data_IF_978172471472
#
_entry.id   IF_978172471472
#
_cell.length_a   1.000
_cell.length_b   1.000
_cell.length_c   1.000
_cell.angle_alpha   90.00
_cell.angle_beta   90.00
_cell.angle_gamma   90.00
#
_symmetry.space_group_name_H-M   'P 1'
#
loop_
_entity.id
_entity.type
_entity.pdbx_description
1 polymer ?
#
# COMPACT_ATOMS: atom_id res chain seq x y z
N UNK A 1 12.45 -16.05 32.91
CA UNK A 1 12.44 -16.47 31.14
C UNK A 1 13.16 -15.52 30.19
N UNK A 2 14.29 -15.48 30.01
CA UNK A 2 15.30 -14.63 29.05
C UNK A 2 14.50 -14.02 28.15
N UNK A 3 14.37 -13.02 27.93
CA UNK A 3 13.42 -12.14 27.46
C UNK A 3 13.84 -12.26 25.89
N UNK A 4 15.31 -12.67 25.37
CA UNK A 4 15.67 -12.60 24.20
C UNK A 4 14.96 -14.45 23.66
N UNK A 5 14.90 -14.88 24.36
CA UNK A 5 14.84 -16.81 24.56
C UNK A 5 13.07 -16.53 23.40
N UNK A 6 12.40 -15.64 24.36
CA UNK A 6 10.86 -15.91 23.45
C UNK A 6 10.77 -14.50 22.53
N UNK A 7 11.86 -13.32 21.99
CA UNK A 7 11.69 -13.19 21.03
C UNK A 7 12.07 -13.95 19.75
N UNK A 8 13.17 -14.81 20.13
CA UNK A 8 13.87 -15.70 18.72
C UNK A 8 12.76 -16.76 18.21
N UNK A 9 12.22 -17.26 19.31
CA UNK A 9 10.46 -18.27 19.17
C UNK A 9 9.56 -17.47 18.33
N UNK A 10 9.38 -16.27 18.59
CA UNK A 10 8.70 -15.92 17.48
C UNK A 10 9.30 -15.32 16.59
N UNK A 11 10.40 -14.84 16.27
CA UNK A 11 10.84 -14.69 15.05
C UNK A 11 11.02 -16.08 14.25
N UNK A 12 11.21 -17.04 14.64
CA UNK A 12 11.01 -18.59 13.79
C UNK A 12 9.86 -19.37 13.90
N UNK A 13 8.97 -17.90 14.37
CA UNK A 13 7.47 -18.64 13.98
C UNK A 13 7.01 -17.84 12.73
N UNK A 14 7.22 -16.98 13.05
CA UNK A 14 6.99 -15.37 11.68
C UNK A 14 7.54 -15.64 10.44
N UNK A 15 9.00 -16.20 10.63
CA UNK A 15 9.52 -15.94 9.42
C UNK A 15 9.37 -17.19 8.10
N UNK A 16 8.66 -18.42 8.72
CA UNK A 16 8.58 -19.54 7.86
C UNK A 16 6.64 -18.77 7.00
N UNK A 17 6.13 -17.86 7.96
CA UNK A 17 4.56 -17.50 7.30
C UNK A 17 4.77 -16.40 6.24
N UNK A 18 6.36 -15.72 6.16
CA UNK A 18 6.62 -14.74 5.48
C UNK A 18 7.06 -15.94 3.94
N UNK A 19 7.56 -16.47 4.54
CA UNK A 19 8.66 -17.32 3.10
C UNK A 19 7.38 -18.40 2.40
N UNK A 20 6.38 -18.36 3.14
CA UNK A 20 5.06 -19.44 2.45
C UNK A 20 4.16 -18.43 1.70
N UNK A 21 4.23 -16.83 2.14
CA UNK A 21 3.47 -15.78 1.34
C UNK A 21 4.04 -15.30 0.10
N UNK A 22 5.62 -15.45 0.31
CA UNK A 22 6.54 -15.51 -0.80
C UNK A 22 6.29 -16.34 -2.15
N UNK A 23 5.75 -17.79 -1.56
CA UNK A 23 6.67 -18.66 -2.24
C UNK A 23 5.44 -19.42 -2.84
N UNK A 24 4.22 -19.45 -2.16
CA UNK A 24 2.87 -20.37 -2.42
C UNK A 24 2.52 -19.78 -4.02
N UNK A 25 1.69 -20.91 -4.08
CA UNK A 25 1.68 -21.20 -5.98
C UNK A 25 0.11 -20.24 -6.00
N UNK A 26 -0.27 -19.39 -5.31
CA UNK A 26 -1.15 -18.55 -5.78
C UNK A 26 -0.68 -16.83 -5.63
N UNK A 27 0.72 -16.58 -5.91
CA UNK A 27 1.62 -15.83 -6.01
C UNK A 27 0.85 -14.52 -7.66
N UNK A 28 -0.08 -14.27 -7.40
CA UNK A 28 -0.47 -13.09 -8.37
C UNK A 28 -0.21 -12.00 -7.30
N UNK A 29 1.31 -11.48 -6.35
CA UNK A 29 1.41 -10.45 -5.83
C UNK A 29 1.38 -9.07 -6.83
N UNK A 30 0.03 -8.71 -7.75
CA UNK A 30 0.03 -7.22 -8.45
C UNK A 30 -0.08 -6.20 -7.35
N UNK A 31 -0.64 -6.19 -6.21
CA UNK A 31 -0.59 -5.20 -5.28
C UNK A 31 0.54 -4.56 -4.46
N UNK A 32 0.80 -3.53 -5.27
CA UNK A 32 2.01 -2.63 -4.08
C UNK A 32 2.11 -2.88 -2.72
N UNK A 33 0.89 -3.07 -2.01
CA UNK A 33 0.79 -2.51 -0.71
C UNK A 33 0.81 -4.09 -0.14
N UNK A 34 0.87 -5.13 -0.56
CA UNK A 34 0.96 -6.50 -0.13
C UNK A 34 2.42 -6.39 0.45
N UNK A 35 3.23 -5.97 -0.99
CA UNK A 35 4.74 -6.21 -0.81
C UNK A 35 5.24 -5.21 -0.33
N UNK A 36 4.42 -3.52 -0.02
CA UNK A 36 4.97 -2.72 1.06
C UNK A 36 4.79 -3.77 2.36
N UNK A 37 3.75 -4.48 2.78
CA UNK A 37 3.58 -4.93 4.17
C UNK A 37 4.77 -6.15 4.51
N UNK A 38 4.62 -6.65 3.41
CA UNK A 38 6.30 -7.66 3.36
C UNK A 38 7.41 -7.23 3.46
N UNK A 39 7.89 -6.34 2.81
CA UNK A 39 8.35 -5.62 3.42
C UNK A 39 8.82 -4.86 4.97
N UNK A 40 7.86 -4.20 5.15
CA UNK A 40 7.50 -4.02 6.60
C UNK A 40 7.94 -5.38 7.51
N UNK A 41 7.20 -6.27 7.62
CA UNK A 41 7.52 -7.26 8.24
C UNK A 41 8.30 -8.02 8.74
N UNK A 42 9.75 -7.57 7.48
CA UNK A 42 11.32 -8.33 7.39
C UNK A 42 11.82 -7.42 7.95
N UNK A 43 11.49 -5.78 7.61
CA UNK A 43 12.41 -5.00 8.92
C UNK A 43 12.04 -5.42 9.93
N UNK A 44 10.86 -5.33 10.71
CA UNK A 44 10.58 -5.54 11.59
C UNK A 44 11.40 -6.90 12.27
N UNK A 45 11.35 -8.31 11.67
CA UNK A 45 12.17 -9.06 12.36
C UNK A 45 14.04 -9.10 12.16
N UNK A 46 14.12 -8.51 11.33
CA UNK A 46 15.58 -7.34 12.06
C UNK A 46 15.68 -6.97 12.87
N UNK A 47 14.90 -6.23 13.36
CA UNK A 47 14.97 -5.55 14.72
C UNK A 47 14.84 -6.21 15.75
N UNK A 48 13.64 -7.11 15.49
CA UNK A 48 13.85 -8.45 16.72
C UNK A 48 15.05 -9.13 16.72
N UNK A 49 15.72 -9.54 15.80
CA UNK A 49 16.76 -10.06 15.84
C UNK A 49 18.16 -9.63 16.47
N UNK A 50 18.19 -8.11 16.52
CA UNK A 50 19.38 -7.38 16.40
C UNK A 50 19.02 -7.34 18.03
N UNK A 51 18.12 -7.33 18.30
CA UNK A 51 17.75 -7.53 19.96
C UNK A 51 18.06 -8.71 20.87
N UNK A 52 18.19 -10.13 20.07
CA UNK A 52 18.67 -11.49 20.55
C UNK A 52 19.85 -11.57 20.89
N UNK A 53 20.86 -10.58 20.05
CA UNK A 53 21.90 -11.11 20.23
C UNK A 53 22.77 -11.19 21.29
N UNK A 54 22.75 -11.03 22.28
CA UNK A 54 23.02 -11.41 23.57
C UNK A 54 22.44 -12.82 24.20
N UNK A 55 21.71 -13.34 23.19
CA UNK A 55 21.18 -14.79 24.37
C UNK A 55 21.85 -16.19 23.49
N UNK A 56 21.96 -16.08 22.15
CA UNK A 56 21.75 -17.44 21.29
C UNK A 56 23.25 -17.52 20.18
N UNK A 57 24.15 -18.41 19.54
CA UNK A 57 24.80 -18.72 19.44
C UNK A 57 25.01 -17.90 18.07
N UNK A 58 26.13 -17.35 17.56
CA UNK A 58 26.30 -16.63 16.64
C UNK A 58 25.74 -17.19 15.09
N UNK A 59 25.89 -18.45 15.24
CA UNK A 59 26.25 -19.37 13.70
C UNK A 59 24.18 -19.55 13.50
N UNK A 60 23.87 -19.46 14.87
CA UNK A 60 22.15 -19.75 14.67
C UNK A 60 21.70 -18.45 13.90
N UNK A 61 21.88 -17.15 14.05
CA UNK A 61 21.70 -15.66 14.27
C UNK A 61 21.81 -15.62 12.69
N UNK A 62 23.50 -15.85 12.30
CA UNK A 62 23.74 -15.49 10.56
C UNK A 62 23.24 -16.26 9.60
N UNK A 63 22.44 -17.12 10.09
CA UNK A 63 21.68 -18.46 9.23
C UNK A 63 20.12 -17.60 9.24
N UNK A 64 19.64 -16.96 10.43
CA UNK A 64 18.46 -16.53 10.29
C UNK A 64 18.61 -15.34 9.55
N UNK A 65 19.53 -14.57 9.55
CA UNK A 65 19.86 -13.15 8.95
C UNK A 65 19.57 -13.25 7.21
N UNK A 66 20.77 -14.33 7.18
CA UNK A 66 20.84 -14.88 5.63
C UNK A 66 19.20 -15.28 4.67
N UNK A 67 18.38 -15.73 5.75
CA UNK A 67 17.16 -16.58 5.12
C UNK A 67 16.40 -14.97 4.64
N UNK A 68 16.33 -13.99 6.23
CA UNK A 68 15.73 -13.17 6.02
C UNK A 68 16.43 -11.64 4.57
N UNK A 69 17.46 -11.70 4.36
CA UNK A 69 18.08 -11.06 3.21
C UNK A 69 17.75 -11.78 1.74
N UNK A 70 17.76 -12.85 1.75
CA UNK A 70 16.94 -13.89 1.16
C UNK A 70 15.88 -13.41 0.43
N UNK A 71 14.77 -13.22 1.68
CA UNK A 71 13.29 -12.59 1.36
C UNK A 71 12.91 -11.72 0.99
N UNK A 72 14.16 -10.54 1.74
CA UNK A 72 14.49 -9.26 1.41
C UNK A 72 14.66 -8.84 -0.39
N UNK A 73 15.45 -9.58 -0.76
CA UNK A 73 15.99 -9.81 -2.53
C UNK A 73 14.77 -10.26 -3.47
N UNK A 74 14.12 -10.90 -2.90
CA UNK A 74 13.13 -11.61 -3.43
C UNK A 74 12.01 -11.05 -3.58
N UNK A 75 11.28 -9.90 -2.35
CA UNK A 75 10.51 -8.87 -2.21
C UNK A 75 10.68 -7.84 -3.09
N UNK A 76 12.36 -7.33 -3.23
CA UNK A 76 12.60 -6.07 -3.56
C UNK A 76 12.76 -6.79 -5.39
N UNK A 77 12.92 -7.37 -6.08
CA UNK A 77 12.92 -8.13 -7.22
C UNK A 77 11.29 -7.99 -8.14
N UNK A 78 10.35 -8.52 -7.16
CA UNK A 78 9.17 -8.42 -7.30
C UNK A 78 8.44 -6.83 -7.20
N UNK A 79 9.19 -6.22 -6.22
CA UNK A 79 8.51 -4.76 -6.51
C UNK A 79 9.18 -4.03 -7.67
N UNK A 80 10.47 -4.43 -8.48
CA UNK A 80 10.49 -3.88 -9.58
C UNK A 80 9.96 -4.33 -10.62
N UNK A 81 9.61 -5.30 -10.90
CA UNK A 81 8.52 -6.15 -11.69
C UNK A 81 7.34 -5.87 -11.79
N UNK A 82 6.48 -5.37 -10.67
CA UNK A 82 5.22 -4.82 -10.07
C UNK A 82 5.33 -2.81 -10.38
N UNK A 83 6.19 -2.31 -10.42
CA UNK A 83 6.36 -0.87 -10.93
C UNK A 83 6.26 -0.90 -12.80
N UNK A 84 6.90 -2.27 -12.86
CA UNK A 84 7.43 -2.15 -14.46
C UNK A 84 5.69 -2.53 -15.10
N UNK A 85 5.18 -3.46 -14.56
CA UNK A 85 3.97 -3.65 -14.97
C UNK A 85 2.81 -2.66 -14.80
N UNK A 86 2.59 -1.99 -13.66
CA UNK A 86 2.30 -0.70 -13.66
C UNK A 86 1.84 0.05 -14.99
N UNK A 87 3.38 0.80 -14.86
CA UNK A 87 3.52 1.51 -16.03
C UNK A 87 2.76 0.82 -17.44
N UNK A 88 2.90 -0.09 -18.14
CA UNK A 88 2.57 -0.93 -18.57
C UNK A 88 1.07 -0.75 -18.67
N UNK A 89 0.28 -1.41 -17.95
CA UNK A 89 -1.19 -0.73 -17.33
C UNK A 89 -1.74 0.43 -17.79
N UNK A 90 -0.89 1.42 -17.26
CA UNK A 90 -1.23 2.75 -17.48
C UNK A 90 -1.26 3.21 -18.76
N UNK A 91 -0.49 3.35 -19.55
CA UNK A 91 0.23 3.27 -21.04
C UNK A 91 -1.12 2.72 -21.57
N UNK A 92 -1.45 1.32 -21.50
CA UNK A 92 -3.04 0.93 -22.28
C UNK A 92 -3.87 0.82 -21.73
N UNK A 93 -4.53 1.36 -20.82
CA UNK A 93 -5.75 1.95 -20.12
C UNK A 93 -5.70 3.65 -21.05
N UNK A 94 -4.47 3.95 -21.20
CA UNK A 94 -4.96 5.54 -21.79
C UNK A 94 -4.93 5.24 -23.13
N UNK A 95 -4.56 4.40 -23.50
CA UNK A 95 -4.64 4.14 -25.20
C UNK A 95 -5.77 3.02 -25.55
N UNK A 96 -7.09 2.47 -24.52
CA UNK A 96 -8.27 1.83 -24.83
C UNK A 96 -7.85 0.74 -25.42
N UNK A 97 -6.81 0.06 -25.29
CA UNK A 97 -6.17 -1.60 -26.04
C UNK A 97 -6.98 -2.29 -25.34
N UNK A 98 -7.65 -3.16 -26.50
CA UNK A 98 -8.35 -4.32 -26.22
C UNK A 98 -7.89 -5.91 -25.36
N UNK A 99 -8.55 -6.44 -24.32
CA UNK A 99 -7.62 -6.60 -23.41
C UNK A 99 -7.33 -8.14 -23.80
N UNK A 100 -7.61 -8.75 -25.30
CA UNK A 100 -7.30 -10.16 -25.93
C UNK A 100 -6.38 -9.80 -26.69
N UNK A 101 -5.21 -9.09 -26.64
CA UNK A 101 -4.21 -9.00 -27.91
C UNK A 101 -2.89 -9.91 -27.22
N UNK A 102 -2.56 -11.07 -27.04
CA UNK A 102 -1.34 -11.45 -26.36
C UNK A 102 -0.95 -11.70 -27.87
N UNK A 103 0.62 -11.72 -27.95
CA UNK A 103 1.74 -11.77 -28.95
C UNK A 103 1.72 -10.02 -30.01
N UNK A 104 2.84 -9.82 -30.04
CA UNK A 104 2.83 -8.77 -30.49
C UNK A 104 4.28 -8.83 -30.65
N UNK A 105 4.54 -9.64 -31.81
CA UNK A 105 6.05 -9.39 -32.31
C UNK A 105 5.32 -9.76 -34.10
N UNK A 106 5.69 -8.87 -35.08
CA UNK A 106 6.09 -9.40 -36.67
C UNK A 106 4.95 -9.88 -37.74
N UNK A 107 3.67 -8.94 -37.81
CA UNK A 107 2.94 -8.99 -38.38
C UNK A 107 2.70 -7.48 -39.13
N UNK A 108 3.03 -7.26 -39.97
CA UNK A 108 2.39 -5.41 -41.42
C UNK A 108 1.34 -5.70 -40.80
N UNK A 109 0.58 -4.81 -39.61
CA UNK A 109 -0.84 -4.30 -39.91
C UNK A 109 -1.15 -4.23 -40.56
N UNK A 110 -2.14 -4.94 -41.34
CA UNK A 110 -3.08 -4.77 -42.18
C UNK A 110 -4.60 -3.46 -42.19
N UNK A 111 -4.03 -2.45 -42.13
CA UNK A 111 -5.06 -1.47 -41.51
C UNK A 111 -6.05 -1.18 -42.74
N UNK A 112 -5.98 -1.09 -43.99
CA UNK A 112 -7.11 -1.27 -45.13
C UNK A 112 -7.61 -2.38 -45.06
N UNK A 113 -7.43 -3.41 -44.03
CA UNK A 113 -8.75 -4.68 -44.20
C UNK A 113 -9.93 -4.31 -43.41
N UNK A 114 -9.66 -3.21 -42.49
CA UNK A 114 -10.66 -2.86 -41.92
C UNK A 114 -12.01 -1.91 -42.72
N UNK A 115 -11.77 -1.50 -43.59
CA UNK A 115 -12.84 -0.76 -44.84
C UNK A 115 -12.91 -1.82 -45.98
N UNK A 116 -12.44 -3.05 -46.27
CA UNK A 116 -12.06 -4.02 -47.50
C UNK A 116 -11.76 -3.09 -48.54
N UNK A 117 -10.18 -2.52 -48.40
CA UNK A 117 -9.44 -1.75 -48.87
C UNK A 117 -7.85 -2.68 -48.82
N UNK A 118 -7.01 -2.48 -49.64
CA UNK A 118 -6.05 -2.93 -49.73
C UNK A 118 -5.12 -1.24 -48.63
N UNK A 119 -3.94 -2.19 -47.92
CA UNK A 119 -2.97 -0.61 -47.59
C UNK A 119 -2.75 0.30 -48.23
N UNK A 120 -2.52 0.11 -49.44
CA UNK A 120 -1.94 1.11 -51.13
C UNK A 120 -3.21 1.98 -51.43
N UNK A 121 -4.54 1.07 -51.32
CA UNK A 121 -5.71 2.08 -51.40
C UNK A 121 -6.45 3.13 -50.34
N UNK A 122 -6.09 2.77 -49.30
CA UNK A 122 -6.02 3.54 -48.25
C UNK A 122 -5.09 4.69 -48.05
N UNK A 123 -3.60 3.98 -48.05
CA UNK A 123 -2.69 5.38 -48.32
C UNK A 123 -2.68 6.22 -49.85
N UNK A 124 -3.60 5.91 -50.63
CA UNK A 124 -3.45 7.02 -51.84
C UNK A 124 -5.27 7.51 -51.58
N UNK A 125 -5.52 7.19 -50.53
CA UNK A 125 -7.15 7.66 -50.00
C UNK A 125 -6.54 9.12 -49.26
N UNK A 126 -5.54 8.83 -48.20
CA UNK A 126 -4.65 9.78 -47.61
C UNK A 126 -4.18 10.75 -48.32
N UNK A 127 -3.82 10.23 -49.21
CA UNK A 127 -2.87 11.51 -50.63
C UNK A 127 -3.92 12.14 -50.55
N UNK A 128 -4.50 11.43 -51.36
CA UNK A 128 -5.94 12.43 -51.90
C UNK A 128 -6.47 13.79 -51.29
N UNK A 129 -7.04 12.81 -49.98
CA UNK A 129 -7.52 13.90 -48.75
C UNK A 129 -6.45 14.81 -48.40
N UNK A 130 -5.91 14.87 -48.34
CA UNK A 130 -4.18 15.56 -48.08
C UNK A 130 -4.28 16.82 -48.91
N UNK A 131 -4.10 16.23 -50.40
CA UNK A 131 -4.17 16.89 -51.09
C UNK A 131 -5.31 18.13 -52.08
N UNK A 132 -6.40 17.64 -51.25
CA UNK A 132 -7.47 18.54 -51.35
C UNK A 132 -7.63 19.32 -50.22
N UNK A 133 -6.71 19.65 -49.54
CA UNK A 133 -6.47 20.69 -48.49
C UNK A 133 -5.35 21.66 -48.94
N UNK A 134 -4.75 21.48 -49.71
CA UNK A 134 -3.12 22.71 -50.05
C UNK A 134 -3.92 22.77 -51.39
N UNK A 135 -5.03 22.39 -52.40
CA UNK A 135 -5.57 22.70 -53.81
C UNK A 135 -6.54 24.07 -53.60
N UNK A 136 -6.55 24.11 -52.44
CA UNK A 136 -8.10 25.39 -52.61
C UNK A 136 -7.67 26.24 -52.97
N UNK A 137 -7.07 26.75 -54.37
CA UNK A 137 -7.35 27.72 -55.60
C UNK A 137 -7.60 27.55 -56.53
N UNK A 138 -7.74 26.16 -57.00
CA UNK A 138 -8.10 25.97 -58.62
C UNK A 138 -9.06 24.71 -58.76
N UNK A 139 -10.39 25.35 -58.21
CA UNK A 139 -11.64 24.32 -58.50
C UNK A 139 -12.70 24.60 -57.88
N UNK A 140 -13.25 26.13 -57.42
CA UNK A 140 -14.69 25.97 -56.94
C UNK A 140 -15.48 26.60 -57.98
N UNK A 141 -16.42 25.28 -58.29
CA UNK A 141 -17.48 25.14 -58.72
C UNK A 141 -18.83 23.96 -59.11
N UNK A 142 -18.56 22.83 -57.71
CA UNK A 142 -19.07 21.94 -57.42
C UNK A 142 -19.46 21.92 -56.11
N UNK A 143 -19.88 22.34 -55.02
CA UNK A 143 -19.78 22.90 -53.32
C UNK A 143 -20.41 23.58 -52.80
N UNK A 144 -21.70 24.50 -53.37
CA UNK A 144 -22.10 25.75 -52.62
C UNK A 144 -23.36 25.11 -51.76
N UNK A 145 -24.10 23.75 -51.84
CA UNK A 145 -25.42 23.32 -51.80
C UNK A 145 -25.45 22.73 -50.03
N UNK A 146 -23.94 22.52 -49.62
CA UNK A 146 -24.15 21.40 -48.40
C UNK A 146 -23.39 22.45 -47.33
N UNK A 147 -22.91 23.59 -47.19
CA UNK A 147 -22.21 23.99 -46.22
C UNK A 147 -23.09 24.76 -45.45
N UNK A 148 -24.55 24.98 -45.56
CA UNK A 148 -25.64 25.73 -44.32
C UNK A 148 -25.92 24.14 -43.32
N UNK A 149 -26.03 22.85 -43.61
CA UNK A 149 -26.01 22.24 -42.70
C UNK A 149 -24.69 21.89 -41.78
N UNK A 150 -24.03 22.24 -42.46
CA UNK A 150 -22.35 21.72 -41.90
C UNK A 150 -22.13 23.19 -40.30
N UNK A 151 -22.33 24.67 -40.90
CA UNK A 151 -22.09 24.76 -39.57
C UNK A 151 -22.80 24.63 -38.48
N UNK A 152 -24.28 24.82 -38.62
CA UNK A 152 -25.70 24.44 -37.44
C UNK A 152 -24.78 22.96 -36.44
N UNK A 153 -23.85 22.28 -37.39
CA UNK A 153 -23.59 21.04 -36.38
C UNK A 153 -22.78 21.15 -36.06
N UNK A 154 -21.64 22.17 -36.61
CA UNK A 154 -20.03 22.92 -35.49
C UNK A 154 -21.21 23.38 -34.70
N UNK A 155 -22.02 24.33 -34.72
CA UNK A 155 -22.24 24.84 -33.46
C UNK A 155 -22.98 23.78 -32.43
N UNK A 156 -23.67 23.01 -32.68
CA UNK A 156 -24.05 22.08 -31.66
C UNK A 156 -22.89 21.11 -31.39
N UNK A 157 -22.05 20.72 -32.01
CA UNK A 157 -21.16 20.43 -31.35
C UNK A 157 -20.04 21.05 -30.47
N UNK A 158 -20.05 22.82 -30.51
CA UNK A 158 -19.20 23.56 -29.49
C UNK A 158 -20.01 23.74 -28.66
N UNK A 159 -21.53 23.68 -28.65
CA UNK A 159 -22.34 23.81 -27.61
C UNK A 159 -22.47 22.72 -26.37
N UNK A 160 -22.19 21.14 -26.98
CA UNK A 160 -21.94 19.75 -26.28
C UNK A 160 -20.84 19.88 -25.70
N UNK A 161 -19.41 19.99 -26.05
CA UNK A 161 -18.29 20.69 -26.33
C UNK A 161 -18.43 21.69 -24.64
N UNK A 162 -18.85 22.46 -24.48
CA UNK A 162 -19.09 23.83 -23.31
C UNK A 162 -19.90 22.78 -22.56
N UNK A 163 -21.28 22.31 -22.93
CA UNK A 163 -21.78 21.60 -21.83
C UNK A 163 -20.78 20.39 -21.12
N UNK A 164 -19.92 19.53 -21.32
CA UNK A 164 -19.02 18.73 -21.38
C UNK A 164 -18.59 19.60 -20.08
N UNK A 165 -17.77 20.25 -20.46
CA UNK A 165 -16.69 21.63 -19.74
C UNK A 165 -17.20 21.82 -18.77
N UNK A 166 -18.63 22.31 -18.93
CA UNK A 166 -19.54 22.79 -17.32
C UNK A 166 -19.75 21.38 -16.48
N UNK A 167 -20.06 20.12 -17.07
CA UNK A 167 -20.25 19.00 -16.35
C UNK A 167 -19.05 18.49 -15.82
N UNK A 168 -17.38 18.60 -16.39
CA UNK A 168 -16.64 18.21 -15.48
C UNK A 168 -15.52 19.05 -14.45
N UNK A 169 -16.00 20.31 -15.12
CA UNK A 169 -15.64 21.54 -13.75
C UNK A 169 -16.97 21.10 -12.51
N UNK A 170 -18.01 21.28 -12.96
CA UNK A 170 -19.40 20.59 -11.59
C UNK A 170 -18.33 19.85 -10.89
N UNK A 171 -18.38 18.40 -11.75
CA UNK A 171 -17.95 17.33 -11.19
C UNK A 171 -16.46 17.36 -10.58
N UNK A 172 -15.66 17.76 -10.62
CA UNK A 172 -14.38 18.27 -10.17
C UNK A 172 -14.61 19.01 -9.11
N UNK A 173 -15.04 20.19 -8.74
CA UNK A 173 -15.80 20.80 -7.93
C UNK A 173 -16.43 20.11 -6.84
N UNK A 174 -17.26 19.36 -6.94
CA UNK A 174 -18.14 18.34 -6.12
C UNK A 174 -16.77 17.77 -5.01
N UNK A 175 -15.77 17.04 -6.41
CA UNK A 175 -14.90 16.01 -5.87
C UNK A 175 -13.99 17.21 -4.77
N UNK A 176 -13.90 18.29 -4.83
CA UNK A 176 -12.86 19.07 -3.83
C UNK A 176 -13.40 19.00 -3.02
N UNK A 177 -14.99 19.89 -2.79
CA UNK A 177 -15.48 19.67 -1.38
C UNK A 177 -15.55 18.04 -1.05
N UNK A 178 -15.71 16.70 -1.64
CA UNK A 178 -16.17 15.69 -0.89
C UNK A 178 -15.16 15.90 0.10
N UNK A 179 -13.40 16.23 -1.17
CA UNK A 179 -11.96 15.45 -0.41
C UNK A 179 -11.89 16.44 1.12
N UNK A 180 -12.40 18.37 0.63
CA UNK A 180 -12.22 18.62 2.22
C UNK A 180 -12.90 18.29 3.24
N UNK A 181 -14.62 17.87 2.85
CA UNK A 181 -15.30 17.05 4.38
C UNK A 181 -14.63 15.97 4.51
N UNK A 182 -13.99 15.46 3.77
CA UNK A 182 -13.32 14.17 3.91
C UNK A 182 -11.90 14.15 5.25
N UNK A 183 -11.10 15.54 4.95
CA UNK A 183 -9.81 15.83 5.53
C UNK A 183 -10.70 16.63 7.05
N UNK A 184 -11.64 17.10 6.97
CA UNK A 184 -11.94 17.54 8.21
C UNK A 184 -12.54 16.86 8.66
N UNK A 185 -13.42 15.17 8.62
CA UNK A 185 -13.67 14.30 9.37
C UNK A 185 -12.51 13.44 9.62
N UNK A 186 -11.55 13.31 8.78
CA UNK A 186 -10.08 12.65 9.55
C UNK A 186 -9.76 13.58 10.62
N UNK A 187 -9.51 14.64 10.40
CA UNK A 187 -8.82 15.54 11.60
C UNK A 187 -10.06 16.04 12.83
N UNK A 188 -11.18 15.32 12.91
CA UNK A 188 -11.44 15.40 13.67
C UNK A 188 -11.63 13.94 14.48
N UNK A 189 -11.29 12.79 14.01
CA UNK A 189 -10.95 11.80 14.30
C UNK A 189 -9.43 11.72 14.92
N UNK A 190 -8.82 12.07 14.46
CA UNK A 190 -7.29 12.60 14.93
C UNK A 190 -7.26 13.15 16.21
N UNK A 191 -7.89 14.33 16.40
CA UNK A 191 -8.11 14.78 17.32
C UNK A 191 -8.72 13.61 18.75
N UNK A 192 -9.72 12.88 17.95
CA UNK A 192 -10.55 12.51 19.34
C UNK A 192 -9.28 11.17 19.66
N UNK A 193 -8.58 10.25 18.26
CA UNK A 193 -7.77 9.37 18.56
C UNK A 193 -6.40 10.00 19.77
N UNK A 194 -5.99 11.06 19.84
CA UNK A 194 -5.00 12.12 20.79
C UNK A 194 -5.67 11.98 22.02
N UNK A 195 -6.81 12.53 22.30
CA UNK A 195 -7.51 12.28 23.34
C UNK A 195 -7.81 11.55 24.26
N UNK A 196 -7.94 10.00 23.57
CA UNK A 196 -7.66 8.55 23.55
C UNK A 196 -6.70 8.28 24.49
N UNK A 197 -5.59 8.65 23.16
CA UNK A 197 -4.44 8.49 23.85
C UNK A 197 -3.67 9.23 25.33
N UNK A 198 -3.95 10.18 25.34
CA UNK A 198 -3.73 11.08 26.62
C UNK A 198 -4.72 10.50 27.34
N UNK A 199 -5.46 10.11 27.68
CA UNK A 199 -6.21 9.55 28.25
C UNK A 199 -5.34 7.69 28.97
N UNK A 200 -4.95 7.33 27.90
CA UNK A 200 -4.55 6.17 28.23
C UNK A 200 -3.06 6.04 28.36
N UNK A 201 -2.10 7.15 28.36
CA UNK A 201 -1.55 7.38 28.54
C UNK A 201 -1.13 8.33 30.37
N UNK A 202 -2.44 8.75 30.78
CA UNK A 202 -2.50 9.09 31.92
C UNK A 202 -2.90 7.66 32.46
N UNK A 203 -3.74 7.05 32.43
CA UNK A 203 -3.64 5.55 32.92
C UNK A 203 -2.68 4.94 33.56
N UNK A 204 -1.83 4.85 32.56
CA UNK A 204 -0.77 3.93 32.09
C UNK A 204 0.07 4.68 33.27
N UNK A 205 0.50 5.80 33.29
CA UNK A 205 0.96 6.62 33.80
C UNK A 205 0.68 6.29 35.45
N UNK A 206 -0.23 6.41 35.78
CA UNK A 206 -1.25 6.11 37.23
C UNK A 206 -0.91 4.61 37.87
N UNK A 207 -1.31 3.55 36.72
CA UNK A 207 -1.29 2.56 37.32
C UNK A 207 0.64 2.25 37.37
N UNK A 208 1.60 2.51 36.49
CA UNK A 208 2.53 2.85 36.71
C UNK A 208 3.07 3.21 38.30
N UNK A 209 2.91 4.38 38.60
CA UNK A 209 2.92 4.45 40.06
C UNK A 209 2.27 3.50 40.99
N UNK A 210 0.82 2.82 40.75
CA UNK A 210 0.37 2.20 42.06
C UNK A 210 1.78 0.83 41.82
N UNK A 211 1.76 0.33 40.30
CA UNK A 211 2.61 -0.76 40.10
C UNK A 211 3.89 -0.54 40.95
N UNK A 212 4.61 0.61 41.42
CA UNK A 212 5.79 0.94 41.87
C UNK A 212 4.92 0.76 43.45
N UNK A 213 4.30 1.69 43.72
CA UNK A 213 3.93 1.44 45.58
C UNK A 213 3.39 -0.39 45.50
N UNK A 214 3.09 -1.21 45.55
CA UNK A 214 2.72 -2.08 45.50
C UNK A 214 4.31 -2.89 45.51
N UNK A 215 4.94 -2.86 44.90
CA UNK A 215 5.98 -3.75 45.32
C UNK A 215 6.44 -3.71 45.98
N UNK A 216 6.53 -2.46 46.90
CA UNK A 216 7.37 -2.38 48.09
C UNK A 216 6.19 -2.82 49.30
N UNK A 217 4.86 -2.79 49.37
CA UNK A 217 4.22 -3.56 50.41
C UNK A 217 3.81 -4.78 50.41
N UNK A 218 4.45 -5.42 49.43
CA UNK A 218 4.59 -7.10 49.46
C UNK A 218 6.03 -7.43 50.31
N UNK A 219 6.85 -6.44 49.96
CA UNK A 219 8.01 -7.61 50.97
C UNK A 219 8.34 -6.66 51.78
N UNK A 220 7.90 -5.46 52.38
CA UNK A 220 7.64 -5.11 53.98
C UNK A 220 6.57 -6.21 54.64
N UNK A 221 5.23 -6.51 53.83
CA UNK A 221 4.31 -7.42 54.76
C UNK A 221 5.34 -8.62 55.14
N UNK A 222 5.84 -9.45 54.02
CA UNK A 222 6.37 -10.18 54.03
C UNK A 222 7.56 -10.56 55.40
N UNK A 223 8.22 -9.44 55.39
CA UNK A 223 9.04 -9.13 56.31
C UNK A 223 9.13 -8.77 57.68
N UNK A 224 7.57 -8.38 57.73
CA UNK A 224 6.41 -7.92 58.94
C UNK A 224 6.03 -9.38 59.68
N UNK A 225 5.63 -10.38 58.46
CA UNK A 225 4.45 -11.41 58.92
C UNK A 225 5.90 -12.60 59.59
N UNK A 226 6.99 -12.39 59.06
CA UNK A 226 8.43 -12.93 59.52
C UNK A 226 8.62 -12.70 60.82
N UNK A 227 8.98 -11.26 61.31
CA UNK A 227 9.33 -11.16 62.07
C UNK A 227 8.15 -11.67 63.64
N UNK A 228 7.03 -11.11 63.31
CA UNK A 228 5.58 -11.89 63.90
C UNK A 228 5.84 -13.15 64.17
N UNK A 229 6.30 -14.39 63.63
CA UNK A 229 6.47 -15.54 63.58
C UNK A 229 8.11 -16.04 64.21
N UNK A 230 8.65 -15.08 64.14
CA UNK A 230 10.05 -14.97 64.95
C UNK A 230 9.82 -15.18 66.74
N UNK A 231 9.10 -13.90 66.74
CA UNK A 231 8.42 -13.26 68.46
C UNK A 231 7.90 -13.94 68.85
N UNK A 232 7.24 -14.97 68.20
CA UNK A 232 5.89 -16.18 68.66
C UNK A 232 6.57 -16.77 69.48
N UNK A 233 7.94 -17.41 68.51
CA UNK A 233 8.81 -18.66 69.02
C UNK A 233 9.59 -18.34 69.99
N UNK A 234 10.28 -17.13 69.65
CA UNK A 234 10.88 -16.90 71.05
C UNK A 234 10.60 -16.77 72.45
N UNK A 235 8.86 -16.07 72.23
CA UNK A 235 8.34 -16.07 73.49
C UNK A 235 7.37 -17.60 74.02
N UNK A 236 7.34 -18.34 73.14
CA UNK A 236 7.29 -20.00 73.22
C UNK A 236 8.44 -20.55 73.76
N UNK A 237 9.68 -20.05 73.42
CA UNK A 237 11.04 -20.76 73.95
C UNK A 237 11.28 -20.20 75.64
N UNK A 238 10.83 -18.73 75.59
CA UNK A 238 11.18 -18.49 77.51
C UNK A 238 10.04 -19.07 77.86
N UNK A 239 9.14 -18.93 77.80
CA UNK A 239 7.64 -19.60 78.33
C UNK A 239 7.78 -21.35 78.98
N UNK A 240 8.96 -22.15 78.09
CA UNK A 240 9.26 -23.55 78.48
C UNK A 240 10.81 -23.22 79.20
N UNK A 241 11.14 -22.29 79.30
CA UNK A 241 12.28 -22.67 80.17
C UNK A 241 11.90 -21.84 81.62
N UNK A 242 11.09 -20.70 81.28
CA UNK A 242 10.60 -20.53 82.74
C UNK A 242 9.39 -21.21 83.51
#
# INVERSE_FOLDING_TARGET
>A
MDSGKAILVDVLQLLPLVEERLVGDGCALPDTLELTSLRQSLELLEVMIDKCDTVVSAEEIDSILQRINVARETVDLLSKRSSLNATNVQYRDMLLLPEHATTCEDRVVDYGKCLNMSNEEFDALIDEWAEDRDGSSVGVRSRRKSRVGSDDAKEQIRSDLVKLADTMKSKALWYRDLLVKDNEVLSKYTMKQEKQLDTVTQVASEASKLAKTTRLSLRQSLFMIASLFLLTVFMLMIFIIT
#
